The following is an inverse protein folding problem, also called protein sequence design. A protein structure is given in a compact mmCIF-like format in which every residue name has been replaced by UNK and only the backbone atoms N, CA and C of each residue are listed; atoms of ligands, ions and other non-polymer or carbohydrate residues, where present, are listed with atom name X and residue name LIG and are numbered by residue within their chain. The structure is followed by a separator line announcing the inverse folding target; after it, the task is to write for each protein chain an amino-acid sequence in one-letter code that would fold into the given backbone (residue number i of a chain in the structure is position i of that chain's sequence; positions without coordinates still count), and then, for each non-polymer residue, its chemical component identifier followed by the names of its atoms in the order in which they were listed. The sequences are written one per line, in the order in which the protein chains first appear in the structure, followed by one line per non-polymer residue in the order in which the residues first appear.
data_IF_985531500264
#
_entry.id   IF_985531500264
#
_cell.length_a   1.000
_cell.length_b   1.000
_cell.length_c   1.000
_cell.angle_alpha   90.00
_cell.angle_beta   90.00
_cell.angle_gamma   90.00
#
_symmetry.space_group_name_H-M   'P 1'
#
loop_
_entity.id
_entity.type
_entity.pdbx_description
1 polymer ?
#
# COMPACT_ATOMS: atom_id res chain seq x y z
N UNK A 1 14.93 -24.98 -2.03
CA UNK A 1 15.87 -24.54 -2.50
C UNK A 1 15.25 -22.83 -3.25
N UNK A 2 15.11 -21.69 -2.79
CA UNK A 2 14.83 -20.85 -3.82
C UNK A 2 16.03 -20.41 -4.71
N UNK A 3 15.39 -19.86 -5.65
CA UNK A 3 16.23 -19.63 -6.80
C UNK A 3 15.59 -17.72 -6.63
N UNK A 4 16.93 -17.18 -6.38
CA UNK A 4 16.38 -15.43 -5.94
C UNK A 4 16.73 -15.65 -7.92
N UNK A 5 16.29 -15.11 -8.66
CA UNK A 5 15.98 -14.02 -9.99
C UNK A 5 16.40 -12.76 -9.47
N UNK A 6 17.98 -12.03 -8.72
CA UNK A 6 18.14 -10.90 -8.77
C UNK A 6 18.17 -9.89 -10.17
N UNK A 7 17.28 -9.31 -10.10
CA UNK A 7 17.11 -8.22 -11.19
C UNK A 7 17.93 -7.10 -10.96
N UNK A 8 19.15 -6.60 -10.96
CA UNK A 8 19.98 -5.28 -11.11
C UNK A 8 19.39 -4.17 -10.36
N UNK A 9 19.81 -4.15 -9.09
CA UNK A 9 19.44 -3.44 -7.45
C UNK A 9 19.81 -1.79 -7.75
N UNK A 10 20.68 -1.56 -8.87
CA UNK A 10 21.23 -0.13 -9.05
C UNK A 10 22.18 -0.27 -9.89
N UNK A 11 21.52 0.83 -11.25
CA UNK A 11 22.32 0.97 -12.36
C UNK A 11 23.70 1.83 -11.75
N UNK A 12 24.29 0.70 -11.90
CA UNK A 12 26.03 1.95 -11.80
C UNK A 12 26.47 2.60 -12.76
N UNK A 13 25.76 3.83 -13.05
CA UNK A 13 25.98 4.60 -14.32
C UNK A 13 27.33 5.03 -14.49
N UNK A 14 28.33 4.73 -12.89
CA UNK A 14 29.90 5.40 -13.49
C UNK A 14 30.61 5.30 -14.54
N UNK A 15 30.29 4.54 -15.19
CA UNK A 15 31.16 3.84 -16.38
C UNK A 15 30.80 4.69 -18.08
N UNK A 16 29.03 4.14 -17.82
CA UNK A 16 28.28 5.09 -19.29
C UNK A 16 28.46 6.45 -19.04
N UNK A 17 28.23 6.96 -17.85
CA UNK A 17 28.32 8.73 -17.47
C UNK A 17 29.59 8.99 -17.55
N UNK A 18 30.48 8.64 -16.46
CA UNK A 18 31.82 8.68 -16.49
C UNK A 18 33.03 8.43 -17.71
N UNK A 19 32.11 8.12 -18.77
CA UNK A 19 32.98 7.93 -19.91
C UNK A 19 32.89 9.08 -20.86
N UNK A 20 31.60 9.92 -20.60
CA UNK A 20 31.44 11.79 -21.01
C UNK A 20 31.80 11.99 -19.93
N UNK A 21 32.31 11.93 -18.99
CA UNK A 21 33.24 13.14 -17.88
C UNK A 21 35.12 12.64 -18.93
N UNK A 22 35.24 11.67 -18.56
CA UNK A 22 36.93 11.41 -19.58
C UNK A 22 37.20 12.55 -20.09
N UNK A 23 36.41 13.09 -21.95
CA UNK A 23 36.93 13.43 -22.74
C UNK A 23 36.47 14.93 -22.53
N UNK A 24 36.50 15.53 -21.27
CA UNK A 24 36.23 17.01 -21.31
C UNK A 24 35.10 17.34 -21.79
N UNK A 25 34.11 16.95 -22.50
CA UNK A 25 33.11 17.46 -23.28
C UNK A 25 31.76 17.25 -22.36
N UNK A 26 31.49 17.77 -21.42
CA UNK A 26 29.72 17.70 -20.97
C UNK A 26 28.97 18.43 -21.94
N UNK A 27 28.22 17.59 -22.66
CA UNK A 27 27.36 18.39 -23.23
C UNK A 27 26.21 17.99 -22.12
N UNK A 28 25.46 18.82 -21.18
CA UNK A 28 25.00 18.66 -20.33
C UNK A 28 23.23 18.39 -20.89
N UNK A 29 22.96 18.95 -21.77
CA UNK A 29 21.75 18.75 -22.89
C UNK A 29 21.45 17.54 -23.26
N UNK A 30 22.80 16.50 -23.43
CA UNK A 30 22.79 15.19 -23.90
C UNK A 30 22.81 14.50 -22.86
N UNK A 31 23.15 14.54 -21.32
CA UNK A 31 22.88 14.14 -19.93
C UNK A 31 21.75 14.05 -19.30
N UNK A 32 21.25 15.02 -19.64
CA UNK A 32 19.61 16.12 -19.34
C UNK A 32 18.64 14.80 -19.78
N UNK A 33 19.26 14.73 -21.77
CA UNK A 33 18.11 13.82 -22.30
C UNK A 33 17.99 12.84 -22.41
N UNK A 34 19.42 11.91 -21.72
CA UNK A 34 19.56 10.46 -21.23
C UNK A 34 18.69 10.11 -19.96
N UNK A 35 18.87 11.15 -19.03
CA UNK A 35 18.17 11.16 -18.00
C UNK A 35 16.71 11.42 -17.93
N UNK A 36 16.44 11.80 -19.08
CA UNK A 36 15.19 12.41 -19.25
C UNK A 36 14.16 11.11 -19.76
N UNK A 37 15.16 10.69 -21.21
CA UNK A 37 14.59 9.48 -21.65
C UNK A 37 14.50 8.34 -20.60
N UNK A 38 15.29 8.22 -19.88
CA UNK A 38 14.98 7.28 -18.71
C UNK A 38 13.95 7.55 -17.90
N UNK A 39 13.70 8.77 -17.17
CA UNK A 39 12.46 9.20 -17.27
C UNK A 39 11.62 9.04 -17.81
N UNK A 40 11.39 9.21 -18.84
CA UNK A 40 9.93 9.37 -20.09
C UNK A 40 10.13 7.91 -20.09
N UNK A 41 11.19 6.80 -20.29
CA UNK A 41 10.76 5.17 -21.14
C UNK A 41 10.56 4.26 -19.67
N UNK A 42 11.42 4.44 -18.14
CA UNK A 42 10.96 3.82 -17.10
C UNK A 42 9.80 4.14 -16.67
N UNK A 43 8.93 3.21 -16.83
CA UNK A 43 7.96 2.45 -16.28
C UNK A 43 8.48 1.87 -14.83
N UNK A 44 9.88 2.11 -14.62
CA UNK A 44 10.47 1.73 -13.73
C UNK A 44 11.66 2.22 -12.88
N UNK A 45 11.07 2.98 -12.16
CA UNK A 45 11.44 3.53 -10.72
C UNK A 45 10.24 3.66 -9.46
N UNK A 46 9.65 2.77 -9.86
CA UNK A 46 8.88 2.69 -8.42
C UNK A 46 9.19 1.27 -8.25
N UNK A 47 10.12 0.83 -7.11
CA UNK A 47 9.75 -0.08 -6.56
C UNK A 47 8.85 -0.45 -5.77
N UNK A 48 7.98 -1.48 -5.87
CA UNK A 48 7.10 -1.47 -4.98
C UNK A 48 7.74 -3.17 -4.46
N UNK A 49 7.72 -2.96 -3.01
CA UNK A 49 8.12 -4.14 -2.64
C UNK A 49 6.73 -5.36 -2.47
N UNK A 50 7.08 -6.56 -2.50
CA UNK A 50 5.99 -7.44 -2.67
C UNK A 50 5.71 -7.62 -1.45
N UNK A 51 4.81 -7.94 -1.19
CA UNK A 51 4.15 -9.00 -0.02
C UNK A 51 3.62 -10.03 -0.25
N UNK A 52 3.67 -11.56 -0.10
CA UNK A 52 2.79 -12.70 -0.69
C UNK A 52 2.24 -12.23 0.97
N UNK A 53 0.62 -12.46 0.91
CA UNK A 53 -0.48 -12.56 2.18
C UNK A 53 -0.96 -13.89 2.02
N UNK A 54 -0.42 -14.07 3.05
CA UNK A 54 -0.98 -15.88 3.85
C UNK A 54 -2.00 -15.35 4.54
N UNK A 55 -2.75 -15.62 4.24
CA UNK A 55 -4.43 -15.87 5.23
C UNK A 55 -5.05 -16.90 5.72
N UNK A 56 -6.32 -16.66 6.34
CA UNK A 56 -7.06 -17.43 6.96
C UNK A 56 -8.48 -17.02 5.86
N UNK A 57 -8.30 -18.22 4.61
CA UNK A 57 -9.31 -17.87 3.66
C UNK A 57 -8.85 -18.92 2.47
N UNK A 58 -9.06 -19.74 2.81
CA UNK A 58 -9.40 -21.26 2.46
C UNK A 58 -10.34 -21.34 1.05
N UNK A 59 -10.74 -22.23 0.73
CA UNK A 59 -11.80 -22.08 -0.03
C UNK A 59 -13.74 -22.34 -0.11
N UNK A 60 -13.49 -21.51 1.32
CA UNK A 60 -14.82 -20.52 1.71
C UNK A 60 -14.68 -19.11 1.41
N UNK A 61 -15.90 -18.65 1.24
CA UNK A 61 -15.84 -16.89 1.07
C UNK A 61 -16.00 -16.51 3.07
N UNK A 62 -15.15 -15.11 2.40
CA UNK A 62 -14.77 -14.51 3.61
C UNK A 62 -15.74 -13.50 3.90
N UNK A 63 -16.13 -13.66 5.41
CA UNK A 63 -17.10 -12.43 5.33
C UNK A 63 -16.44 -11.47 6.42
N UNK A 64 -16.67 -10.36 5.85
CA UNK A 64 -15.65 -9.26 6.76
C UNK A 64 -16.53 -8.89 8.21
N UNK A 65 -15.48 -9.40 8.89
CA UNK A 65 -16.22 -9.16 10.46
C UNK A 65 -16.42 -7.80 10.92
N UNK A 66 -17.44 -7.59 11.91
CA UNK A 66 -17.54 -6.61 12.70
C UNK A 66 -16.25 -6.45 13.53
N UNK A 67 -15.06 -5.46 13.60
CA UNK A 67 -14.14 -5.47 13.74
C UNK A 67 -14.44 -4.64 15.56
N UNK A 68 -13.96 -4.84 16.98
CA UNK A 68 -14.47 -3.98 17.73
C UNK A 68 -14.38 -2.87 17.96
N UNK A 69 -14.91 -1.49 18.29
CA UNK A 69 -14.60 -0.56 18.63
C UNK A 69 -13.47 -0.27 19.82
N UNK A 70 -12.71 1.00 20.11
CA UNK A 70 -12.14 0.89 21.09
C UNK A 70 -12.47 1.71 22.16
N UNK A 71 -12.41 0.90 23.49
CA UNK A 71 -12.96 1.23 24.35
C UNK A 71 -12.07 1.09 25.57
N UNK A 72 -12.69 2.23 27.01
CA UNK A 72 -11.37 1.85 27.68
C UNK A 72 -10.96 0.76 28.69
N UNK A 73 -9.85 0.55 28.21
CA UNK A 73 -8.97 -1.15 28.63
C UNK A 73 -9.06 -2.21 27.69
N UNK A 74 -9.74 -1.53 26.51
CA UNK A 74 -9.53 -2.90 25.50
C UNK A 74 -7.94 -2.69 24.85
N UNK A 75 -7.93 -4.35 24.89
CA UNK A 75 -6.39 -4.74 24.29
C UNK A 75 -7.05 -6.03 23.58
N UNK A 76 -6.61 -5.33 21.79
CA UNK A 76 -6.52 -6.31 20.63
C UNK A 76 -5.54 -5.83 19.95
N UNK A 77 -5.32 -6.77 18.81
CA UNK A 77 -4.41 -6.68 17.71
C UNK A 77 -4.94 -5.43 16.63
N UNK A 78 -6.26 -5.57 16.74
CA UNK A 78 -6.94 -4.86 15.66
C UNK A 78 -7.95 -4.02 16.70
N UNK A 79 -8.59 -2.62 15.94
CA UNK A 79 -9.77 -2.38 16.62
C UNK A 79 -10.36 -0.82 15.25
N UNK A 80 -11.60 -1.02 15.51
CA UNK A 80 -12.22 0.25 14.32
C UNK A 80 -12.38 1.58 15.27
N UNK A 81 -11.72 1.97 14.48
CA UNK A 81 -11.32 3.81 15.12
C UNK A 81 -12.62 4.71 14.16
N UNK A 82 -12.61 4.63 12.83
CA UNK A 82 -13.22 5.18 11.94
C UNK A 82 -14.28 4.68 10.99
N UNK A 83 -15.74 4.65 11.15
CA UNK A 83 -16.72 4.06 10.00
C UNK A 83 -16.49 2.46 9.77
N UNK A 84 -14.99 1.62 9.70
CA UNK A 84 -14.84 0.74 9.31
C UNK A 84 -15.71 -0.88 9.12
N UNK A 85 -16.39 -1.13 10.51
CA UNK A 85 -17.43 -1.96 10.28
C UNK A 85 -18.57 -1.65 10.11
N UNK A 86 -19.36 -0.10 9.86
CA UNK A 86 -20.18 0.73 9.49
C UNK A 86 -20.35 0.22 7.55
N UNK A 87 -19.41 0.04 7.21
CA UNK A 87 -18.83 0.47 5.68
C UNK A 87 -18.83 -1.26 5.30
N UNK A 88 -18.41 -1.74 6.23
CA UNK A 88 -17.96 -2.87 5.82
C UNK A 88 -18.32 -4.60 6.26
N UNK A 89 -19.06 -4.39 7.63
CA UNK A 89 -18.69 -5.49 8.18
C UNK A 89 -20.51 -6.22 7.69
N UNK A 90 -20.08 -7.64 7.39
CA UNK A 90 -21.12 -8.47 6.81
C UNK A 90 -20.83 -8.63 5.56
N UNK A 91 -19.86 -7.90 4.48
CA UNK A 91 -19.41 -7.91 3.39
C UNK A 91 -19.12 -9.30 3.26
N UNK A 92 -19.39 -9.99 2.05
CA UNK A 92 -18.85 -11.53 1.39
C UNK A 92 -18.28 -11.58 0.07
N UNK A 93 -16.62 -11.31 0.77
CA UNK A 93 -16.03 -11.41 -0.57
C UNK A 93 -15.98 -12.92 -0.69
N UNK A 94 -15.61 -13.22 -1.83
CA UNK A 94 -15.08 -14.70 -2.27
C UNK A 94 -14.14 -15.11 -1.86
N UNK A 95 -13.32 -16.36 -2.04
CA UNK A 95 -12.87 -17.44 -1.25
C UNK A 95 -11.26 -16.95 -1.75
N UNK A 96 -10.19 -16.72 -0.56
CA UNK A 96 -8.93 -15.97 -1.01
C UNK A 96 -8.08 -16.75 -2.26
N UNK A 97 -8.41 -18.19 -2.17
CA UNK A 97 -8.15 -18.90 -3.40
C UNK A 97 -8.44 -18.53 -4.79
N UNK A 98 -9.39 -17.81 -4.83
CA UNK A 98 -10.10 -17.22 -5.96
C UNK A 98 -9.59 -15.86 -6.53
N UNK A 99 -8.51 -15.27 -5.62
CA UNK A 99 -8.28 -13.94 -6.15
C UNK A 99 -7.32 -13.76 -7.25
N UNK A 100 -7.50 -12.78 -7.97
CA UNK A 100 -6.50 -13.33 -9.49
C UNK A 100 -5.02 -12.66 -8.58
N UNK A 101 -4.77 -12.17 -7.74
CA UNK A 101 -3.49 -12.02 -7.14
C UNK A 101 -3.13 -12.92 -5.93
N UNK A 102 -1.87 -13.24 -5.12
CA UNK A 102 -2.05 -13.25 -4.07
C UNK A 102 -0.93 -12.59 -3.35
N UNK A 103 -0.14 -11.54 -3.75
CA UNK A 103 0.71 -10.64 -3.51
C UNK A 103 0.48 -8.99 -3.42
N UNK A 104 0.34 -8.30 -2.55
CA UNK A 104 -0.02 -6.58 -2.30
C UNK A 104 2.09 -6.22 -2.90
N UNK A 105 1.57 -5.27 -3.33
CA UNK A 105 2.72 -3.97 -3.84
C UNK A 105 2.78 -2.86 -2.92
N UNK A 106 3.65 -2.25 -2.65
CA UNK A 106 3.03 -0.89 -1.88
C UNK A 106 4.40 0.02 -2.41
N UNK A 107 3.74 1.17 -2.45
CA UNK A 107 4.87 2.81 -2.45
C UNK A 107 4.72 3.55 -1.40
N UNK A 108 6.18 3.81 -1.18
CA UNK A 108 6.22 5.48 -0.28
C UNK A 108 5.07 6.63 -0.48
N UNK A 109 4.50 7.02 0.26
CA UNK A 109 3.87 8.24 -0.30
C UNK A 109 5.12 9.62 -0.15
N UNK A 110 5.10 10.06 -0.78
CA UNK A 110 6.96 10.79 -0.63
C UNK A 110 6.03 12.44 -0.35
N UNK A 111 4.75 13.03 -0.45
CA UNK A 111 4.12 14.07 0.15
C UNK A 111 2.63 14.20 0.46
N UNK A 112 2.15 15.16 1.05
CA UNK A 112 0.54 14.73 1.34
C UNK A 112 -0.41 14.60 -0.01
N UNK A 113 -0.63 13.50 -0.06
CA UNK A 113 -1.45 13.23 -0.83
C UNK A 113 -2.67 13.01 -0.33
N UNK A 114 -3.97 12.99 -1.00
CA UNK A 114 -5.14 12.73 -0.85
C UNK A 114 -5.22 11.52 -1.44
N UNK A 115 -6.69 10.84 -1.41
CA UNK A 115 -7.40 9.77 -1.78
C UNK A 115 -7.77 9.68 -3.14
N UNK A 116 -7.93 10.52 -4.06
CA UNK A 116 -8.13 11.07 -5.10
C UNK A 116 -6.69 11.04 -6.12
N UNK A 117 -5.83 12.03 -5.33
CA UNK A 117 -4.70 12.23 -6.25
C UNK A 117 -3.51 10.78 -5.86
N UNK A 118 -3.90 9.92 -5.30
CA UNK A 118 -3.32 8.02 -4.90
C UNK A 118 -3.79 7.60 -6.00
N UNK A 119 -5.30 7.58 -6.02
CA UNK A 119 -5.58 6.90 -7.58
C UNK A 119 -5.39 7.46 -8.78
N UNK A 120 -5.13 8.44 -8.77
CA UNK A 120 -5.03 8.89 -10.24
C UNK A 120 -3.90 8.54 -10.08
N UNK A 121 -2.62 8.52 -9.74
CA UNK A 121 -1.71 7.61 -9.66
C UNK A 121 -1.89 6.67 -9.62
N UNK A 122 -2.19 6.28 -8.56
CA UNK A 122 -2.02 4.48 -9.45
C UNK A 122 -2.65 3.94 -10.61
N UNK A 123 -3.93 4.63 -10.99
CA UNK A 123 -4.32 4.48 -12.31
C UNK A 123 -3.53 4.62 -13.42
N UNK A 124 -2.69 5.82 -13.51
CA UNK A 124 -1.91 6.59 -14.42
C UNK A 124 -0.80 5.21 -14.80
N UNK A 125 -0.52 4.56 -13.83
CA UNK A 125 0.35 3.95 -14.07
C UNK A 125 0.01 2.04 -14.49
N UNK A 126 -1.19 2.40 -14.51
CA UNK A 126 -2.24 0.98 -15.22
C UNK A 126 -1.97 -0.10 -13.43
N UNK A 127 -1.90 0.44 -12.48
CA UNK A 127 -1.91 -0.39 -11.08
C UNK A 127 -3.31 -0.73 -11.13
N UNK A 128 -3.67 -1.87 -10.84
CA UNK A 128 -5.02 -2.29 -9.95
C UNK A 128 -5.14 -1.82 -8.53
N UNK A 129 -6.38 -1.32 -8.33
CA UNK A 129 -6.54 -0.34 -7.19
C UNK A 129 -7.19 -1.12 -5.98
N UNK A 130 -7.90 -1.83 -5.85
CA UNK A 130 -9.31 -2.67 -5.46
C UNK A 130 -7.72 -3.88 -4.54
N UNK A 131 -8.38 -3.76 -3.40
CA UNK A 131 -7.85 -4.52 -2.33
C UNK A 131 -8.78 -5.27 -1.70
N UNK A 132 -8.91 -6.89 -1.77
CA UNK A 132 -9.94 -7.58 -1.08
C UNK A 132 -9.82 -7.22 0.46
N UNK A 133 -10.81 -6.67 1.76
CA UNK A 133 -10.60 -6.20 3.02
C UNK A 133 -9.77 -7.92 3.71
N UNK A 134 -10.31 -9.12 2.91
CA UNK A 134 -9.90 -10.28 3.41
C UNK A 134 -8.16 -10.08 3.45
N UNK A 135 -7.52 -9.82 2.68
CA UNK A 135 -6.18 -9.37 2.35
C UNK A 135 -5.70 -8.59 3.25
N UNK A 136 -6.58 -7.27 3.17
CA UNK A 136 -5.93 -6.08 4.30
C UNK A 136 -5.77 -6.75 5.80
N UNK A 137 -6.91 -7.70 6.18
CA UNK A 137 -7.28 -7.98 7.64
C UNK A 137 -5.80 -9.19 7.72
N UNK A 138 -5.26 -10.20 6.62
CA UNK A 138 -4.99 -10.90 6.76
C UNK A 138 -3.72 -10.61 7.04
N UNK A 139 -2.76 -9.26 6.09
CA UNK A 139 -1.60 -8.51 6.05
C UNK A 139 -1.71 -8.54 7.71
N UNK A 140 -2.54 -7.63 8.13
CA UNK A 140 -2.66 -7.04 9.38
C UNK A 140 -2.29 -8.35 10.78
N UNK A 141 -3.31 -8.95 10.82
CA UNK A 141 -3.09 -10.55 11.22
C UNK A 141 -1.57 -11.31 11.45
N UNK A 142 -0.97 -10.93 10.62
CA UNK A 142 0.27 -11.63 10.42
C UNK A 142 1.27 -11.36 10.31
N UNK A 143 1.33 -9.50 10.84
CA UNK A 143 2.18 -8.79 11.04
C UNK A 143 1.77 -8.76 13.05
N UNK A 144 0.74 -8.93 13.46
CA UNK A 144 0.66 -9.12 14.42
C UNK A 144 1.01 -7.91 15.29
N UNK A 145 0.90 -7.63 16.80
CA UNK A 145 1.54 -6.36 17.42
C UNK A 145 2.90 -5.63 17.17
N UNK A 146 3.51 -6.51 15.84
CA UNK A 146 5.05 -6.11 15.70
C UNK A 146 5.18 -4.90 14.78
N UNK A 147 5.89 -3.81 15.38
CA UNK A 147 6.34 -2.87 14.72
C UNK A 147 7.13 -3.43 13.66
N UNK A 148 7.89 -4.43 13.55
CA UNK A 148 8.67 -5.06 12.20
C UNK A 148 7.33 -5.42 11.57
N UNK A 149 7.74 -5.21 10.29
CA UNK A 149 6.82 -5.64 9.26
C UNK A 149 6.38 -4.92 8.07
N UNK A 150 6.13 -4.95 6.61
CA UNK A 150 5.29 -4.39 5.56
C UNK A 150 4.59 -3.10 6.69
N UNK A 151 4.01 -3.31 6.84
CA UNK A 151 2.88 -2.18 7.42
C UNK A 151 3.96 -1.25 8.31
N UNK A 152 4.14 0.13 8.19
CA UNK A 152 4.27 1.09 8.80
C UNK A 152 4.22 1.27 9.93
N UNK A 153 4.38 0.97 11.54
CA UNK A 153 3.68 1.67 12.82
C UNK A 153 4.09 2.79 13.06
N UNK A 154 4.50 4.47 12.60
CA UNK A 154 4.27 5.20 13.03
C UNK A 154 2.69 5.72 12.75
N UNK A 155 2.33 6.69 13.13
CA UNK A 155 0.91 7.34 13.54
C UNK A 155 0.41 7.38 12.25
N UNK A 156 1.12 7.62 10.78
CA UNK A 156 0.86 7.59 9.97
C UNK A 156 0.12 6.22 9.66
N UNK A 157 -0.46 6.33 8.53
CA UNK A 157 -1.76 5.43 7.95
C UNK A 157 -1.06 4.67 6.77
N UNK A 158 -1.28 3.39 6.67
CA UNK A 158 -0.98 2.63 5.59
C UNK A 158 -2.48 2.79 4.70
N UNK A 159 -1.84 2.65 3.72
CA UNK A 159 -3.32 3.02 2.66
C UNK A 159 -3.79 2.02 1.97
N UNK A 160 -5.18 1.29 1.67
CA UNK A 160 -5.22 0.61 0.87
C UNK A 160 -6.75 1.21 0.20
N UNK A 161 -7.41 0.74 -0.97
CA UNK A 161 -8.73 1.09 -0.88
C UNK A 161 -9.21 -0.61 -1.19
N UNK A 162 -10.96 -0.39 -1.29
CA UNK A 162 -11.51 -1.47 -0.88
C UNK A 162 -12.61 -1.18 -0.95
N UNK A 163 -13.51 -2.12 -1.89
CA UNK A 163 -14.89 -2.05 -2.14
C UNK A 163 -16.01 -2.72 -0.85
N UNK A 164 -16.62 -1.30 -0.30
CA UNK A 164 -17.43 -1.66 0.75
C UNK A 164 -18.69 -2.79 -0.09
N UNK A 165 -19.52 -2.78 1.78
CA UNK A 165 -20.63 -3.63 0.96
C UNK A 165 -21.46 -3.64 0.40
N UNK A 166 -21.35 -1.94 -0.21
CA UNK A 166 -22.93 -1.25 -1.35
C UNK A 166 -21.79 -1.31 -2.70
N UNK A 167 -20.53 -2.39 -2.70
CA UNK A 167 -19.80 -1.85 -3.86
C UNK A 167 -19.34 -0.93 -4.60
N UNK A 168 -18.84 0.40 -3.47
CA UNK A 168 -18.45 1.88 -3.65
C UNK A 168 -17.06 1.68 -2.95
N UNK A 169 -16.19 2.40 -3.68
CA UNK A 169 -14.63 2.20 -3.69
C UNK A 169 -14.64 3.04 -2.34
N UNK A 170 -13.67 3.00 -0.98
CA UNK A 170 -13.74 3.48 -0.63
C UNK A 170 -11.56 3.38 0.22
N UNK A 171 -11.30 4.20 0.94
CA UNK A 171 -10.24 4.46 1.57
C UNK A 171 -9.86 3.95 2.64
N UNK A 172 -9.72 2.83 2.84
CA UNK A 172 -9.47 2.28 4.19
C UNK A 172 -7.95 2.80 4.86
N UNK A 173 -7.41 2.97 6.16
CA UNK A 173 -6.28 3.27 6.53
C UNK A 173 -5.74 2.30 7.80
N UNK A 174 -5.38 1.87 7.57
CA UNK A 174 -4.67 1.42 8.77
C UNK A 174 -3.32 1.90 9.60
N UNK A 175 -3.35 2.20 11.02
CA UNK A 175 -2.49 2.64 11.43
C UNK A 175 -2.07 2.00 12.68
N UNK A 176 -1.12 2.60 13.84
CA UNK A 176 -0.58 1.72 14.95
C UNK A 176 -0.99 2.87 15.97
N UNK A 177 -2.09 2.39 17.18
CA UNK A 177 -2.36 3.57 18.19
C UNK A 177 -1.15 3.28 19.45
N UNK A 178 0.12 4.62 19.14
CA UNK A 178 0.54 4.67 19.66
C UNK A 178 0.83 4.61 21.20
N UNK A 179 -0.31 4.47 22.16
CA UNK A 179 -0.50 3.63 23.67
C UNK A 179 -0.84 2.42 23.91
N UNK A 180 -0.12 1.64 22.91
CA UNK A 180 -0.16 -0.09 23.18
C UNK A 180 -1.40 -0.37 23.15
N UNK A 181 -2.50 0.11 22.77
CA UNK A 181 -3.57 -0.39 21.89
C UNK A 181 -3.97 -1.91 21.12
N UNK A 182 -2.58 -1.65 19.99
CA UNK A 182 -2.88 -2.13 18.51
C UNK A 182 -2.92 -1.52 17.62
N UNK A 183 -3.48 -2.10 16.32
CA UNK A 183 -3.45 -1.86 14.65
C UNK A 183 -4.65 -0.99 15.50
N UNK A 184 -5.02 0.02 14.40
CA UNK A 184 -6.50 0.68 13.88
C UNK A 184 -7.09 0.40 12.45
N UNK A 185 -8.25 0.66 12.34
CA UNK A 185 -8.58 0.27 10.92
C UNK A 185 -9.83 1.84 11.12
N UNK A 186 -9.26 2.69 9.94
CA UNK A 186 -10.22 3.72 9.94
C UNK A 186 -11.45 3.06 8.49
N UNK A 187 -12.42 3.67 8.00
CA UNK A 187 -12.74 3.82 6.53
C UNK A 187 -13.20 5.24 6.26
N UNK A 188 -13.17 5.67 4.95
CA UNK A 188 -13.22 6.92 4.46
C UNK A 188 -13.62 6.95 3.22
N UNK A 189 -15.03 7.54 2.91
CA UNK A 189 -15.27 8.45 1.49
C UNK A 189 -13.73 8.71 0.48
N UNK A 190 -13.76 8.36 -0.66
CA UNK A 190 -12.57 9.21 -1.42
C UNK A 190 -13.11 10.65 -2.00
N UNK A 191 -11.85 11.45 -1.36
CA UNK A 191 -12.89 12.82 -1.51
C UNK A 191 -11.23 13.95 -0.49
N UNK A 192 -11.30 14.78 -0.98
CA UNK A 192 -10.38 15.86 -0.53
C UNK A 192 -10.61 15.70 0.96
N UNK A 193 -9.31 15.88 1.33
CA UNK A 193 -9.54 15.59 3.26
C UNK A 193 -9.60 16.95 3.87
N UNK A 194 -11.07 16.78 5.03
CA UNK A 194 -10.71 18.14 5.63
C UNK A 194 -9.51 18.20 6.44
N UNK A 195 -9.44 19.60 6.03
CA UNK A 195 -7.96 20.25 6.92
C UNK A 195 -7.40 19.59 8.22
N UNK A 196 -8.24 19.48 9.44
CA UNK A 196 -8.46 19.30 10.61
C UNK A 196 -8.41 17.19 10.73
N UNK A 197 -8.70 16.74 9.65
CA UNK A 197 -7.69 15.33 10.01
C UNK A 197 -6.49 15.02 10.64
N UNK A 198 -6.67 14.64 12.12
CA UNK A 198 -5.35 14.02 12.58
C UNK A 198 -4.17 13.11 12.22
N UNK A 199 -4.80 12.75 10.94
CA UNK A 199 -4.10 11.69 10.50
C UNK A 199 -3.44 12.53 9.31
N UNK A 200 -2.00 12.55 9.70
CA UNK A 200 -0.97 12.22 8.33
C UNK A 200 -1.77 11.68 6.46
N UNK A 201 -0.67 12.23 6.13
CA UNK A 201 -1.11 12.05 4.64
C UNK A 201 -1.15 10.05 3.92
N UNK A 202 -0.64 9.48 5.37
CA UNK A 202 -0.37 8.34 4.76
C UNK A 202 1.36 8.15 4.52
N UNK A 203 1.81 7.03 4.81
CA UNK A 203 2.88 6.32 4.38
C UNK A 203 3.23 5.45 3.29
N UNK A 204 2.41 4.68 3.21
CA UNK A 204 2.40 3.71 2.13
C UNK A 204 1.10 3.56 1.90
N UNK A 205 1.03 3.75 0.20
CA UNK A 205 0.02 2.80 -0.48
C UNK A 205 -0.01 1.57 -0.85
N UNK A 206 -0.91 0.50 -0.47
CA UNK A 206 -0.95 -0.81 -0.77
C UNK A 206 -1.74 -1.03 -1.95
N UNK A 207 -1.33 -2.29 -2.86
CA UNK A 207 -2.54 -2.44 -3.89
C UNK A 207 -1.77 -3.50 -4.43
N UNK A 208 -2.93 -4.32 -5.28
CA UNK A 208 -2.51 -6.01 -5.72
C UNK A 208 -1.44 -6.16 -6.78
N UNK A 209 -0.54 -6.39 -6.62
CA UNK A 209 0.80 -7.01 -7.65
C UNK A 209 -0.28 -7.86 -8.93
N UNK A 210 0.28 -7.30 -9.77
CA UNK A 210 -0.51 -8.19 -11.31
C UNK A 210 0.80 -9.42 -11.39
N UNK A 211 -0.05 -10.33 -11.73
CA UNK A 211 0.79 -11.45 -12.15
C UNK A 211 1.81 -11.56 -13.34
#
# INVERSE_FOLDING_TARGET
MVAITDKARMFDLMVGVGELVRDGKRDPKKVLEILQRIKENTGCLFRFPRVSIQGRGGNTPFVVPEIPQVVPGFRGYIHDSYNFSKMFSGKIEPPMSSFEFSELCYADLSERSDGNSILAGLTKVGEKVETPVAQILALVESQGESYEGPLTAPIEPNIFFALDKKNVLREVRIHYCGSGIGWSVDAYEIGPRPKCDWHSPGTRVFFPAEK
#
